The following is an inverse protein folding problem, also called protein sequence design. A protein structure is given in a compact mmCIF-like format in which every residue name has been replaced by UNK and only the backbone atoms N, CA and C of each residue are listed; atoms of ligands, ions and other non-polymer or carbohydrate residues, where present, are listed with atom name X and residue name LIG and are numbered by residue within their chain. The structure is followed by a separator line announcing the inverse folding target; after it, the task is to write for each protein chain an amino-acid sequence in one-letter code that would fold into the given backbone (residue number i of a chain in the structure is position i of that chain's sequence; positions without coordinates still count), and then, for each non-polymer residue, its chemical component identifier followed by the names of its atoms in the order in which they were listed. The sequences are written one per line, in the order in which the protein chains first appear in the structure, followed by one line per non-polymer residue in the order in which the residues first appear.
data_IF_586031877863
#
_entry.id   IF_586031877863
#
_cell.length_a   1.000
_cell.length_b   1.000
_cell.length_c   1.000
_cell.angle_alpha   90.00
_cell.angle_beta   90.00
_cell.angle_gamma   90.00
#
_symmetry.space_group_name_H-M   'P 1'
#
loop_
_entity.id
_entity.type
_entity.pdbx_description
1 polymer ?
#
# COMPACT_ATOMS: atom_id res chain seq x y z
N UNK A 1 43.55 -5.59 -6.10
CA UNK A 1 42.24 -6.18 -6.98
C UNK A 1 40.90 -6.12 -6.57
N UNK A 2 40.18 -5.69 -8.14
CA UNK A 2 38.67 -5.33 -8.20
C UNK A 2 37.75 -6.62 -7.37
N UNK A 3 37.20 -6.27 -6.79
CA UNK A 3 36.36 -7.63 -6.63
C UNK A 3 35.44 -8.16 -7.93
N UNK A 4 35.39 -9.39 -8.05
CA UNK A 4 35.41 -9.74 -9.40
C UNK A 4 33.45 -9.83 -9.15
N UNK A 5 32.35 -10.07 -10.50
CA UNK A 5 31.18 -9.60 -10.54
C UNK A 5 30.33 -10.17 -9.50
N UNK A 6 31.09 -11.55 -9.38
CA UNK A 6 30.33 -12.42 -8.44
C UNK A 6 29.84 -12.03 -7.23
N UNK A 7 31.25 -11.41 -6.54
CA UNK A 7 31.47 -10.74 -5.39
C UNK A 7 31.25 -9.41 -4.95
N UNK A 8 30.22 -8.50 -6.53
CA UNK A 8 29.54 -7.60 -5.75
C UNK A 8 28.21 -7.79 -6.36
N UNK A 9 27.22 -9.40 -6.79
CA UNK A 9 26.45 -9.33 -6.67
C UNK A 9 26.09 -10.29 -5.44
N UNK A 10 27.18 -11.24 -4.76
CA UNK A 10 26.96 -10.82 -3.54
C UNK A 10 26.58 -10.04 -2.08
N UNK A 11 27.47 -8.96 -2.62
CA UNK A 11 27.46 -7.72 -1.80
C UNK A 11 26.42 -6.69 -1.81
N UNK A 12 25.81 -6.97 -2.62
CA UNK A 12 24.14 -6.48 -3.05
C UNK A 12 22.83 -7.40 -2.32
N UNK A 13 23.44 -8.56 -2.60
CA UNK A 13 22.15 -9.70 -1.87
C UNK A 13 22.57 -9.39 -0.40
N UNK A 14 23.76 -9.38 0.36
CA UNK A 14 23.95 -9.22 1.39
C UNK A 14 23.31 -7.96 1.82
N UNK A 15 23.61 -6.76 1.35
CA UNK A 15 23.60 -5.75 1.86
C UNK A 15 21.74 -5.38 1.90
N UNK A 16 20.95 -6.28 0.90
CA UNK A 16 19.59 -6.18 0.99
C UNK A 16 18.80 -6.82 2.55
N UNK A 17 19.75 -7.96 2.86
CA UNK A 17 19.37 -9.30 3.91
C UNK A 17 19.76 -7.89 4.98
N UNK A 18 20.34 -7.73 5.54
CA UNK A 18 20.77 -6.98 6.72
C UNK A 18 20.13 -5.69 6.52
N UNK A 19 19.95 -4.71 5.33
CA UNK A 19 18.66 -3.51 5.85
C UNK A 19 17.35 -4.00 5.90
N UNK A 20 16.73 -5.36 5.52
CA UNK A 20 15.50 -5.33 5.56
C UNK A 20 15.83 -6.50 7.23
N UNK A 21 16.40 -6.95 7.37
CA UNK A 21 16.78 -7.34 9.12
C UNK A 21 16.54 -6.09 9.84
N UNK A 22 17.66 -5.30 10.20
CA UNK A 22 17.11 -3.94 10.19
C UNK A 22 15.70 -2.53 10.66
N UNK A 23 15.19 -3.12 9.23
CA UNK A 23 14.07 -2.64 9.23
C UNK A 23 12.52 -3.84 9.62
N UNK A 24 13.24 -4.90 9.87
CA UNK A 24 12.26 -6.04 10.69
C UNK A 24 12.73 -5.35 12.42
N UNK A 25 13.78 -5.00 12.99
CA UNK A 25 13.86 -4.98 14.04
C UNK A 25 13.70 -3.57 14.61
N UNK A 26 13.52 -2.83 14.13
CA UNK A 26 13.19 -1.35 14.12
C UNK A 26 13.80 -0.34 14.25
N UNK A 27 15.54 -0.99 13.55
CA UNK A 27 16.59 -0.01 13.59
C UNK A 27 16.90 0.54 12.14
N UNK A 28 15.69 1.42 11.63
CA UNK A 28 15.97 1.82 10.36
C UNK A 28 17.20 2.91 10.61
N UNK A 29 17.78 3.25 11.59
CA UNK A 29 18.93 4.33 11.11
C UNK A 29 20.14 3.38 10.76
N UNK A 30 20.34 2.62 11.42
CA UNK A 30 21.38 1.60 11.18
C UNK A 30 21.31 1.03 9.43
N UNK A 31 20.16 0.58 9.70
CA UNK A 31 20.10 -0.12 7.79
C UNK A 31 19.93 1.33 7.09
N UNK A 32 19.79 2.63 7.43
CA UNK A 32 19.81 3.69 6.39
C UNK A 32 21.36 3.82 6.68
N UNK A 33 22.15 4.21 7.62
CA UNK A 33 23.67 3.93 7.30
C UNK A 33 24.62 3.31 6.91
N UNK A 34 23.71 1.56 6.77
CA UNK A 34 24.37 0.63 6.07
C UNK A 34 24.40 1.38 4.45
N UNK A 35 22.77 1.21 4.46
CA UNK A 35 22.55 1.63 2.55
C UNK A 35 23.41 2.51 1.93
N UNK A 36 23.43 3.77 3.20
CA UNK A 36 24.39 5.08 2.46
C UNK A 36 25.72 4.90 2.32
N UNK A 37 26.38 4.02 3.58
CA UNK A 37 28.12 3.55 3.31
C UNK A 37 28.32 2.85 2.03
N UNK A 38 26.84 1.75 1.89
CA UNK A 38 27.05 1.18 0.64
C UNK A 38 27.02 1.61 -0.76
N UNK A 39 26.19 2.80 -0.89
CA UNK A 39 26.00 3.10 -1.89
C UNK A 39 27.16 3.95 -2.47
N UNK A 40 27.70 5.10 -1.32
CA UNK A 40 29.13 5.71 -1.75
C UNK A 40 30.22 4.52 -2.09
N UNK A 41 30.16 3.66 -1.47
CA UNK A 41 32.02 2.46 -1.96
C UNK A 41 30.91 2.13 -3.19
N UNK A 42 30.16 1.78 -3.60
CA UNK A 42 29.61 1.27 -4.95
C UNK A 42 29.63 3.01 -6.21
N UNK A 43 29.43 3.70 -5.98
CA UNK A 43 29.73 5.09 -6.33
C UNK A 43 31.33 5.06 -6.69
N UNK A 44 31.86 4.66 -5.61
CA UNK A 44 33.76 4.96 -5.84
C UNK A 44 34.35 3.51 -6.97
N UNK A 45 33.59 2.71 -6.71
CA UNK A 45 33.72 1.55 -7.62
C UNK A 45 33.62 1.46 -9.19
N UNK A 46 32.56 2.80 -9.38
CA UNK A 46 31.52 2.73 -10.45
C UNK A 46 30.85 1.76 -10.95
N UNK A 47 30.14 1.13 -10.31
CA UNK A 47 29.02 0.24 -9.74
C UNK A 47 27.84 0.18 -9.60
N UNK A 48 26.83 0.78 -11.24
CA UNK A 48 25.73 1.08 -11.03
C UNK A 48 24.83 0.25 -10.77
N UNK A 49 25.00 -0.84 -11.07
CA UNK A 49 23.79 -1.88 -10.34
C UNK A 49 23.63 -1.77 -8.82
N UNK A 50 25.13 -1.85 -8.15
CA UNK A 50 25.04 -2.05 -6.57
C UNK A 50 24.46 -0.02 -5.97
N UNK A 51 24.85 0.92 -6.75
CA UNK A 51 24.43 1.99 -6.40
C UNK A 51 23.23 2.10 -6.30
N UNK A 52 21.92 1.57 -7.76
CA UNK A 52 21.34 1.75 -7.88
C UNK A 52 20.22 0.65 -6.90
N UNK A 53 20.49 -0.38 -6.35
CA UNK A 53 20.30 -1.01 -5.39
C UNK A 53 20.20 -0.43 -3.95
N UNK A 54 21.39 0.15 -3.60
CA UNK A 54 21.65 1.02 -2.85
C UNK A 54 20.65 1.41 -2.47
N UNK A 55 20.05 2.67 -3.46
CA UNK A 55 19.06 3.56 -3.58
C UNK A 55 17.68 2.98 -3.39
N UNK A 56 17.37 1.62 -3.83
CA UNK A 56 16.55 1.25 -3.67
C UNK A 56 15.79 0.96 -2.37
N UNK A 57 17.01 0.63 -1.64
CA UNK A 57 17.25 0.15 0.02
C UNK A 57 16.76 1.38 0.63
N UNK A 58 17.29 2.68 0.44
CA UNK A 58 17.06 3.58 1.00
C UNK A 58 15.69 4.36 1.00
N UNK A 59 15.58 4.12 -0.11
CA UNK A 59 14.08 4.66 -0.75
C UNK A 59 13.09 3.40 0.52
N UNK A 60 13.17 2.74 0.50
CA UNK A 60 12.12 1.52 1.65
C UNK A 60 12.37 1.71 3.11
N UNK A 61 13.61 2.30 3.18
CA UNK A 61 13.52 2.41 4.45
C UNK A 61 13.16 4.03 4.93
N UNK A 62 12.96 5.21 4.12
CA UNK A 62 11.99 6.76 4.21
C UNK A 62 10.69 6.22 3.78
N UNK A 63 10.17 5.21 3.23
CA UNK A 63 9.05 4.79 3.01
C UNK A 63 8.25 4.33 4.20
N UNK A 64 8.78 3.38 4.78
CA UNK A 64 8.89 2.87 6.23
C UNK A 64 8.69 3.71 7.18
N UNK A 65 9.64 5.03 7.26
CA UNK A 65 9.10 6.32 7.98
C UNK A 65 8.24 7.13 8.17
N UNK A 66 7.85 6.89 6.60
CA UNK A 66 6.67 7.72 6.17
C UNK A 66 7.49 9.29 5.77
N UNK A 67 8.86 9.05 5.48
CA UNK A 67 9.27 10.71 4.51
C UNK A 67 9.39 9.66 3.04
N UNK A 68 8.20 10.07 2.43
CA UNK A 68 7.53 10.08 1.38
C UNK A 68 8.98 10.95 0.52
N UNK A 69 9.35 12.35 0.63
CA UNK A 69 9.97 13.33 -0.58
C UNK A 69 11.25 12.63 -0.62
N UNK A 70 11.96 11.70 0.84
CA UNK A 70 13.39 11.76 0.44
C UNK A 70 13.52 9.87 -0.35
N UNK A 71 12.34 9.29 0.28
CA UNK A 71 12.12 8.15 -0.71
C UNK A 71 12.33 8.71 -2.39
N UNK A 72 11.54 9.44 -2.60
CA UNK A 72 11.45 9.82 -3.90
C UNK A 72 12.35 10.28 -4.58
N UNK A 73 13.30 10.94 -3.48
CA UNK A 73 14.73 11.11 -4.11
C UNK A 73 16.17 10.23 -4.28
N UNK A 74 15.80 9.26 -3.76
CA UNK A 74 16.36 8.48 -3.96
C UNK A 74 15.90 7.13 -5.17
N UNK A 75 14.62 7.29 -5.46
CA UNK A 75 14.13 6.36 -6.36
C UNK A 75 14.19 7.11 -7.83
N UNK A 76 14.22 8.70 -8.11
CA UNK A 76 14.53 9.05 -8.88
C UNK A 76 15.77 8.79 -9.96
N UNK A 77 17.05 8.91 -8.75
CA UNK A 77 18.42 8.08 -9.02
C UNK A 77 18.52 6.37 -9.71
N UNK A 78 17.52 5.87 -9.87
CA UNK A 78 17.68 4.50 -9.98
C UNK A 78 17.28 4.01 -11.11
N UNK A 79 16.18 4.45 -12.18
CA UNK A 79 15.79 4.39 -13.59
C UNK A 79 17.26 4.16 -14.43
N UNK A 80 17.95 5.28 -14.24
CA UNK A 80 19.45 5.67 -15.42
C UNK A 80 20.36 4.65 -14.75
N UNK A 81 20.71 4.34 -13.10
CA UNK A 81 21.57 3.35 -13.25
C UNK A 81 21.29 2.16 -13.66
N UNK A 82 20.05 1.55 -13.63
CA UNK A 82 20.03 0.13 -14.01
C UNK A 82 19.44 -0.28 -15.48
N UNK A 83 19.16 0.62 -16.09
CA UNK A 83 19.12 1.19 -17.60
C UNK A 83 20.53 1.24 -18.26
N UNK A 84 21.40 1.94 -17.43
CA UNK A 84 22.70 2.04 -17.86
C UNK A 84 23.66 0.52 -18.22
N UNK A 85 23.11 -0.38 -17.25
CA UNK A 85 23.64 -1.70 -17.02
C UNK A 85 22.67 -2.67 -17.73
N UNK A 86 22.01 -2.92 -18.22
CA UNK A 86 20.63 -3.57 -18.72
C UNK A 86 19.51 -4.22 -17.71
N UNK A 87 19.94 -3.53 -16.49
CA UNK A 87 18.97 -4.70 -15.17
C UNK A 87 17.41 -3.91 -15.80
N UNK A 88 16.67 -4.35 -15.83
CA UNK A 88 15.30 -3.99 -16.66
C UNK A 88 14.32 -4.31 -15.24
N UNK A 89 14.63 -5.25 -14.42
CA UNK A 89 14.07 -6.04 -13.30
C UNK A 89 14.02 -4.45 -12.24
N UNK A 90 15.85 -3.96 -11.99
CA UNK A 90 15.97 -2.87 -10.76
C UNK A 90 15.22 -1.32 -11.61
N UNK A 91 15.11 -1.35 -12.47
CA UNK A 91 13.71 -0.65 -13.22
C UNK A 91 12.84 -0.63 -13.01
N UNK A 92 11.89 -1.42 -13.50
CA UNK A 92 10.77 -2.18 -13.36
C UNK A 92 10.42 -1.32 -11.39
N UNK A 93 11.54 -1.96 -10.47
CA UNK A 93 10.91 -2.12 -8.96
C UNK A 93 11.22 -0.25 -8.88
N UNK A 94 12.23 0.46 -9.31
CA UNK A 94 12.28 1.77 -8.77
C UNK A 94 10.91 2.56 -9.72
N UNK A 95 10.29 2.67 -10.71
CA UNK A 95 9.43 3.00 -11.77
C UNK A 95 8.23 2.31 -10.59
N UNK A 96 7.63 1.63 -10.22
CA UNK A 96 7.20 1.14 -9.47
C UNK A 96 7.23 2.07 -8.13
N UNK A 97 8.07 2.17 -7.22
CA UNK A 97 7.84 3.09 -6.43
C UNK A 97 7.95 4.19 -6.47
N UNK A 98 8.21 4.92 -7.48
CA UNK A 98 7.81 5.96 -8.24
C UNK A 98 6.38 6.28 -8.56
N UNK A 99 5.50 6.00 -9.05
CA UNK A 99 4.43 5.72 -8.92
C UNK A 99 3.44 5.60 -8.21
N UNK A 100 3.65 4.45 -7.53
CA UNK A 100 3.40 4.60 -5.85
C UNK A 100 3.28 5.51 -4.76
N UNK A 101 4.56 6.62 -5.06
CA UNK A 101 4.80 8.03 -4.08
C UNK A 101 3.99 8.50 -5.19
N UNK A 102 4.02 8.67 -6.04
CA UNK A 102 3.32 9.82 -6.93
C UNK A 102 1.68 9.68 -6.50
N UNK A 103 1.21 8.74 -6.60
CA UNK A 103 -0.49 8.20 -6.72
C UNK A 103 -0.19 8.96 -5.43
N UNK A 104 0.01 8.43 -4.05
CA UNK A 104 -0.31 8.16 -2.91
C UNK A 104 -0.05 10.64 -2.77
N UNK A 105 0.62 10.85 -3.34
CA UNK A 105 0.50 12.19 -3.66
C UNK A 105 -0.55 12.92 -4.49
N UNK A 106 -0.83 12.13 -4.95
CA UNK A 106 -1.84 12.87 -5.49
C UNK A 106 -1.63 13.46 -7.03
N UNK A 107 -0.09 12.81 -7.31
CA UNK A 107 0.21 13.74 -8.71
C UNK A 107 0.00 12.75 -9.70
N UNK A 108 -1.15 12.62 -10.39
CA UNK A 108 -1.00 11.48 -11.20
C UNK A 108 -0.91 11.46 -12.41
N UNK A 109 -0.29 12.77 -12.98
CA UNK A 109 0.28 12.40 -14.25
C UNK A 109 1.89 11.84 -13.97
N UNK A 110 2.73 12.38 -13.09
CA UNK A 110 3.85 11.45 -12.41
C UNK A 110 3.66 9.93 -12.59
N UNK A 111 2.45 9.74 -11.79
CA UNK A 111 1.89 8.13 -11.43
C UNK A 111 2.00 7.35 -12.66
N UNK A 112 0.95 8.47 -13.68
CA UNK A 112 1.11 7.75 -15.06
C UNK A 112 2.04 7.00 -15.26
N UNK A 113 2.90 8.50 -16.03
CA UNK A 113 4.38 8.35 -16.29
C UNK A 113 5.23 7.42 -15.91
N UNK A 114 5.37 6.94 -14.49
CA UNK A 114 5.82 5.71 -13.89
C UNK A 114 5.31 4.71 -14.27
N UNK A 115 4.12 4.48 -13.94
CA UNK A 115 3.44 2.71 -14.18
C UNK A 115 3.72 2.66 -15.60
N UNK A 116 3.57 3.63 -16.84
CA UNK A 116 4.10 3.07 -18.43
C UNK A 116 5.28 2.47 -18.35
N UNK A 117 6.41 3.61 -17.82
CA UNK A 117 7.24 2.80 -17.62
C UNK A 117 7.85 1.71 -17.06
N UNK A 118 7.36 1.61 -15.64
CA UNK A 118 7.10 0.26 -15.47
C UNK A 118 7.57 -1.04 -15.82
N UNK A 119 5.46 -0.68 -16.59
CA UNK A 119 5.06 -1.94 -17.37
C UNK A 119 5.68 -1.95 -18.57
N UNK A 120 6.48 -1.02 -19.29
CA UNK A 120 7.76 -1.35 -20.48
C UNK A 120 8.78 -1.79 -19.65
N UNK A 121 9.18 -2.10 -18.62
CA UNK A 121 10.37 -2.85 -18.13
C UNK A 121 9.90 -3.89 -18.13
N UNK A 122 8.92 -4.18 -17.22
CA UNK A 122 8.47 -5.60 -17.19
C UNK A 122 8.03 -6.67 -18.15
N UNK A 123 7.59 -6.18 -18.95
CA UNK A 123 7.58 -6.29 -20.78
C UNK A 123 8.59 -6.48 -21.48
N UNK A 124 9.80 -5.86 -21.35
CA UNK A 124 10.96 -6.05 -21.72
C UNK A 124 11.92 -7.07 -21.51
N UNK A 125 11.62 -7.21 -19.99
CA UNK A 125 12.15 -8.36 -19.40
C UNK A 125 11.09 -10.01 -19.34
N UNK A 126 10.00 -9.45 -19.71
CA UNK A 126 9.64 -11.00 -19.76
C UNK A 126 9.38 -11.39 -18.46
N UNK A 127 8.97 -10.66 -17.69
CA UNK A 127 8.54 -10.85 -16.25
C UNK A 127 7.12 -11.26 -15.75
N UNK A 128 6.95 -12.15 -16.01
CA UNK A 128 5.07 -12.58 -15.91
C UNK A 128 4.69 -11.76 -14.52
N UNK A 129 5.39 -12.06 -13.16
CA UNK A 129 5.11 -11.03 -11.92
C UNK A 129 5.27 -9.50 -12.11
N UNK A 130 6.20 -9.36 -12.38
CA UNK A 130 6.56 -7.99 -12.59
C UNK A 130 5.19 -7.48 -13.68
N UNK A 131 5.31 -8.14 -14.55
CA UNK A 131 3.84 -7.37 -15.38
C UNK A 131 2.41 -7.61 -14.56
N UNK A 132 2.27 -8.05 -13.70
CA UNK A 132 0.84 -8.24 -13.32
C UNK A 132 0.79 -7.17 -11.98
N UNK A 133 2.00 -7.02 -11.38
CA UNK A 133 2.39 -6.29 -10.71
C UNK A 133 1.89 -4.33 -11.34
N UNK A 134 2.74 -4.42 -12.20
CA UNK A 134 2.49 -3.54 -12.99
C UNK A 134 1.17 -2.86 -13.87
N UNK A 135 0.43 -4.25 -14.32
CA UNK A 135 -0.85 -3.95 -14.74
C UNK A 135 -1.65 -3.72 -13.60
N UNK A 136 -1.55 -4.31 -12.16
CA UNK A 136 -2.68 -3.39 -10.76
C UNK A 136 -1.82 -2.12 -10.67
N UNK A 137 -0.93 -1.37 -10.78
CA UNK A 137 -0.63 0.04 -11.01
C UNK A 137 -0.88 0.65 -12.04
N UNK A 138 -1.29 0.36 -12.93
CA UNK A 138 -1.34 0.86 -14.29
C UNK A 138 -3.15 1.16 -13.89
N UNK A 139 -3.98 -0.07 -13.39
CA UNK A 139 -5.31 -0.47 -13.13
C UNK A 139 -5.40 0.75 -12.30
N UNK A 140 -4.89 1.08 -11.13
CA UNK A 140 -5.31 2.03 -10.01
C UNK A 140 -4.87 3.25 -10.50
N UNK A 141 -3.84 3.57 -10.96
CA UNK A 141 -3.57 5.38 -11.61
C UNK A 141 -4.82 5.44 -12.88
N UNK A 142 -5.03 4.97 -13.31
CA UNK A 142 -6.45 5.08 -14.59
C UNK A 142 -7.63 5.25 -13.68
N UNK A 143 -7.79 4.41 -12.69
CA UNK A 143 -8.91 4.70 -11.85
C UNK A 143 -8.72 5.75 -11.16
N UNK A 144 -7.62 5.98 -10.53
CA UNK A 144 -7.39 7.85 -10.06
C UNK A 144 -8.10 8.87 -11.03
N UNK A 145 -6.93 8.42 -12.08
CA UNK A 145 -7.79 9.90 -13.52
C UNK A 145 -8.73 10.07 -13.41
N UNK A 146 -9.67 8.56 -13.95
CA UNK A 146 -10.80 9.30 -14.42
C UNK A 146 -12.25 9.21 -13.33
N UNK A 147 -11.24 9.38 -11.73
CA UNK A 147 -12.09 9.51 -10.56
C UNK A 147 -11.95 11.15 -10.57
N UNK A 148 -10.96 11.52 -11.33
CA UNK A 148 -10.87 13.15 -11.05
C UNK A 148 -11.26 13.84 -12.70
N UNK A 149 -12.34 12.95 -13.83
CA UNK A 149 -12.67 13.64 -14.79
C UNK A 149 -11.25 13.31 -15.93
N UNK A 150 -10.41 13.00 -15.70
CA UNK A 150 -9.20 13.38 -16.39
C UNK A 150 -8.74 12.35 -16.91
N UNK A 151 -9.16 10.85 -16.64
CA UNK A 151 -8.92 9.82 -17.51
C UNK A 151 -9.73 9.14 -17.87
N UNK A 152 -9.67 7.45 -18.72
CA UNK A 152 -10.14 6.71 -19.25
C UNK A 152 -10.95 5.45 -18.14
N UNK A 153 -12.01 5.22 -17.36
CA UNK A 153 -12.16 4.36 -16.59
C UNK A 153 -11.47 2.99 -17.34
N UNK A 154 -11.64 3.00 -18.81
CA UNK A 154 -11.86 1.58 -19.74
C UNK A 154 -10.53 1.07 -19.26
N UNK A 155 -9.31 1.94 -19.17
CA UNK A 155 -8.16 1.78 -19.21
C UNK A 155 -7.72 1.23 -17.71
N UNK A 156 -8.47 1.04 -16.84
CA UNK A 156 -8.58 0.76 -15.43
C UNK A 156 -8.77 -0.71 -15.45
N UNK A 157 -9.98 -0.80 -16.09
CA UNK A 157 -10.62 -1.71 -16.27
C UNK A 157 -10.25 -3.26 -16.74
N UNK A 158 -9.52 -3.11 -18.54
CA UNK A 158 -8.27 -3.76 -18.68
C UNK A 158 -7.27 -4.15 -18.15
N UNK A 159 -6.58 -2.91 -17.66
CA UNK A 159 -5.31 -3.45 -16.61
C UNK A 159 -5.71 -4.17 -15.12
N UNK A 160 -6.71 -4.48 -14.79
CA UNK A 160 -7.39 -4.86 -13.82
C UNK A 160 -7.49 -6.42 -14.42
N UNK A 161 -8.14 -6.27 -15.68
CA UNK A 161 -8.73 -7.90 -15.87
C UNK A 161 -7.25 -8.31 -16.24
N UNK A 162 -6.14 -7.76 -16.99
CA UNK A 162 -4.50 -8.62 -17.41
C UNK A 162 -3.87 -9.08 -15.69
N UNK A 163 -4.19 -8.20 -14.76
CA UNK A 163 -3.84 -8.39 -13.50
C UNK A 163 -4.61 -9.94 -12.98
N UNK A 164 -5.45 -9.70 -12.79
CA UNK A 164 -6.28 -10.94 -12.51
C UNK A 164 -5.80 -12.16 -13.31
N UNK A 165 -5.95 -11.91 -15.18
CA UNK A 165 -5.10 -13.17 -15.45
C UNK A 165 -3.98 -13.58 -15.25
N UNK A 166 -2.84 -12.65 -14.78
CA UNK A 166 -1.69 -12.89 -14.43
C UNK A 166 -1.06 -13.90 -13.42
N UNK A 167 -1.80 -13.24 -12.36
CA UNK A 167 -1.85 -14.02 -11.25
C UNK A 167 -2.55 -15.43 -10.44
N UNK A 168 -3.27 -15.31 -12.08
CA UNK A 168 -4.16 -16.68 -12.23
C UNK A 168 -3.50 -17.75 -12.10
N UNK A 169 -3.10 -17.07 -13.32
CA UNK A 169 -1.39 -18.42 -14.26
C UNK A 169 -0.43 -18.57 -13.33
N UNK A 170 0.08 -17.38 -12.48
CA UNK A 170 1.21 -17.71 -11.68
C UNK A 170 0.75 -18.57 -11.18
N UNK A 171 -0.56 -18.57 -10.17
CA UNK A 171 -1.07 -19.54 -9.45
C UNK A 171 -1.21 -18.62 -7.94
N UNK A 172 -1.07 -17.43 -7.89
CA UNK A 172 -0.89 -16.14 -6.55
C UNK A 172 -1.93 -15.96 -5.92
N UNK A 173 -2.54 -16.75 -5.49
CA UNK A 173 -3.89 -16.68 -4.66
C UNK A 173 -4.03 -15.30 -4.33
N UNK A 174 -3.41 -14.83 -3.02
CA UNK A 174 -3.39 -13.41 -2.55
C UNK A 174 -3.47 -12.22 -3.73
N UNK A 175 -2.68 -12.55 -4.84
CA UNK A 175 -2.56 -11.69 -5.30
C UNK A 175 -4.16 -11.75 -6.11
N UNK A 176 -4.36 -12.66 -6.51
CA UNK A 176 -5.92 -12.91 -7.94
C UNK A 176 -6.93 -12.55 -7.06
N UNK A 177 -6.98 -12.92 -5.28
CA UNK A 177 -8.21 -12.17 -4.15
C UNK A 177 -8.07 -10.08 -4.95
N UNK A 178 -6.54 -9.97 -4.35
CA UNK A 178 -6.87 -8.45 -4.66
C UNK A 178 -6.71 -7.88 -5.83
N UNK A 179 -6.44 -8.41 -6.51
CA UNK A 179 -6.82 -8.28 -8.68
C UNK A 179 -8.09 -8.52 -8.79
N UNK A 180 -9.00 -9.10 -8.63
CA UNK A 180 -10.07 -9.23 -8.22
C UNK A 180 -11.58 -8.18 -7.77
N UNK A 181 -10.70 -7.86 -6.37
CA UNK A 181 -11.22 -6.48 -5.79
C UNK A 181 -11.21 -5.28 -6.26
N UNK A 182 -10.28 -4.26 -6.86
CA UNK A 182 -9.72 -3.89 -8.01
C UNK A 182 -10.30 -3.87 -8.93
N UNK A 183 -10.57 -5.29 -9.69
CA UNK A 183 -11.54 -5.77 -10.68
C UNK A 183 -13.01 -4.70 -10.63
N UNK A 184 -13.55 -5.43 -9.69
CA UNK A 184 -15.30 -5.36 -9.53
C UNK A 184 -14.98 -3.87 -8.85
N UNK A 185 -13.87 -3.42 -8.76
CA UNK A 185 -14.07 -1.52 -8.44
C UNK A 185 -13.98 -0.94 -9.82
N UNK A 186 -13.42 -1.42 -10.35
CA UNK A 186 -13.43 -0.83 -12.56
C UNK A 186 -14.21 -1.09 -12.58
N UNK A 187 -15.41 -2.21 -12.52
CA UNK A 187 -16.36 -2.30 -12.97
C UNK A 187 -17.46 -1.66 -12.54
N UNK A 188 -17.74 -1.31 -11.55
CA UNK A 188 -18.37 -0.17 -10.56
C UNK A 188 -18.23 1.01 -11.26
N UNK A 189 -16.94 1.78 -11.39
CA UNK A 189 -16.52 3.01 -12.16
C UNK A 189 -17.10 3.32 -13.57
N UNK A 190 -17.25 1.98 -14.40
CA UNK A 190 -17.64 1.88 -15.79
C UNK A 190 -19.12 1.34 -15.85
N UNK A 191 -19.82 1.13 -14.30
CA UNK A 191 -20.99 1.00 -14.23
C UNK A 191 -21.45 -0.62 -14.59
N UNK A 192 -20.81 -1.45 -14.61
CA UNK A 192 -20.79 -2.81 -14.98
C UNK A 192 -21.45 -3.27 -13.95
N UNK A 193 -22.08 -3.45 -13.27
CA UNK A 193 -22.96 -3.52 -12.16
C UNK A 193 -23.01 -5.15 -11.91
N UNK A 194 -23.66 -5.81 -12.60
CA UNK A 194 -23.61 -7.01 -13.06
C UNK A 194 -22.32 -7.85 -12.94
N UNK A 195 -21.04 -7.58 -13.26
CA UNK A 195 -19.74 -7.64 -13.19
C UNK A 195 -19.01 -7.52 -12.20
N UNK A 196 -19.58 -6.14 -11.48
CA UNK A 196 -18.85 -5.91 -10.39
C UNK A 196 -19.11 -6.59 -9.50
N UNK A 197 -20.84 -7.32 -9.48
CA UNK A 197 -20.92 -8.04 -8.07
C UNK A 197 -20.73 -8.97 -7.93
N UNK A 198 -20.59 -9.73 -9.27
CA UNK A 198 -19.87 -11.21 -9.33
C UNK A 198 -18.74 -10.97 -9.51
N UNK A 199 -17.90 -10.08 -9.90
CA UNK A 199 -16.16 -9.89 -9.05
C UNK A 199 -15.73 -9.85 -7.85
N UNK A 200 -16.63 -8.83 -7.22
CA UNK A 200 -16.59 -8.91 -5.89
C UNK A 200 -16.87 -10.12 -4.89
N UNK A 201 -18.17 -11.15 -5.77
CA UNK A 201 -18.43 -12.23 -5.02
C UNK A 201 -17.20 -13.43 -4.87
N UNK A 202 -16.62 -13.53 -6.32
CA UNK A 202 -15.37 -14.18 -6.77
C UNK A 202 -14.22 -13.65 -5.30
N UNK A 203 -13.67 -12.28 -5.46
CA UNK A 203 -12.70 -12.15 -4.38
C UNK A 203 -13.20 -12.01 -2.59
N UNK A 204 -14.58 -11.92 -2.19
CA UNK A 204 -15.05 -12.31 -0.89
C UNK A 204 -14.89 -13.68 -0.74
N UNK A 205 -15.25 -14.49 -1.35
CA UNK A 205 -15.11 -16.19 -1.29
C UNK A 205 -13.71 -16.31 -1.50
N UNK A 206 -12.34 -15.65 -2.00
CA UNK A 206 -11.60 -15.97 -1.76
C UNK A 206 -10.89 -15.81 -0.85
N UNK A 207 -11.00 -14.46 -0.17
CA UNK A 207 -10.45 -13.98 0.84
C UNK A 207 -10.94 -14.60 1.97
N UNK A 208 -12.21 -14.78 2.20
CA UNK A 208 -12.47 -16.04 3.15
C UNK A 208 -11.70 -17.18 3.15
N UNK A 209 -11.19 -18.23 2.01
CA UNK A 209 -10.55 -19.35 1.73
C UNK A 209 -9.15 -18.10 2.51
N UNK A 210 -8.62 -17.13 2.13
CA UNK A 210 -7.32 -17.11 2.56
C UNK A 210 -7.50 -16.61 4.12
N UNK A 211 -8.35 -16.77 4.74
CA UNK A 211 -8.95 -16.28 6.37
C UNK A 211 -8.53 -14.73 6.21
N UNK A 212 -8.85 -13.70 5.25
CA UNK A 212 -8.38 -12.24 5.26
C UNK A 212 -9.71 -11.76 5.94
N UNK A 213 -10.25 -11.34 6.85
CA UNK A 213 -11.64 -11.01 7.54
C UNK A 213 -11.51 -9.29 6.46
N UNK A 214 -10.88 -8.52 7.04
CA UNK A 214 -10.62 -7.82 5.77
C UNK A 214 -10.96 -7.25 4.52
N UNK A 215 -9.86 -8.06 3.75
CA UNK A 215 -10.36 -8.02 2.70
C UNK A 215 -11.99 -8.56 1.74
N UNK A 216 -12.31 -9.95 3.05
CA UNK A 216 -13.41 -10.08 3.03
C UNK A 216 -14.65 -8.90 3.40
N UNK A 217 -14.52 -8.23 3.95
CA UNK A 217 -15.37 -7.13 4.40
C UNK A 217 -15.60 -6.16 3.00
N UNK A 218 -14.21 -5.72 2.77
CA UNK A 218 -14.00 -4.54 1.46
C UNK A 218 -14.73 -4.77 0.24
N UNK A 219 -14.48 -6.71 -0.13
CA UNK A 219 -15.31 -7.47 -1.38
C UNK A 219 -16.53 -7.08 -1.17
N UNK A 220 -17.41 -6.82 -0.07
CA UNK A 220 -18.61 -6.88 0.20
C UNK A 220 -19.26 -5.90 0.32
N UNK A 221 -18.27 -4.73 0.62
CA UNK A 221 -19.01 -3.38 0.66
C UNK A 221 -18.70 -2.98 -1.12
N UNK A 222 -17.75 -3.61 -1.92
CA UNK A 222 -18.04 -3.40 -3.55
C UNK A 222 -19.27 -3.88 -3.89
N UNK A 223 -19.94 -5.32 -3.64
CA UNK A 223 -21.23 -5.69 -3.46
C UNK A 223 -21.84 -4.73 -3.10
N UNK A 224 -22.53 -4.33 -1.93
CA UNK A 224 -23.14 -3.12 -1.80
C UNK A 224 -23.23 -1.82 -2.66
N UNK A 225 -21.80 -1.34 -3.08
CA UNK A 225 -22.06 -0.37 -4.18
C UNK A 225 -22.40 -0.92 -5.86
N UNK A 226 -22.67 -2.46 -6.00
CA UNK A 226 -23.15 -2.83 -6.90
C UNK A 226 -24.81 -2.91 -6.92
N UNK A 227 -25.21 -3.26 -5.78
CA UNK A 227 -26.32 -3.41 -5.51
C UNK A 227 -26.57 -2.14 -5.49
N UNK A 228 -26.19 -0.90 -4.82
CA UNK A 228 -26.83 0.48 -5.00
C UNK A 228 -26.95 0.89 -6.47
N UNK A 229 -25.95 0.08 -7.62
CA UNK A 229 -26.09 0.51 -9.26
C UNK A 229 -27.07 0.26 -9.22
N UNK A 230 -27.55 -1.00 -8.75
CA UNK A 230 -28.91 -1.86 -9.75
C UNK A 230 -29.81 -1.49 -9.26
N UNK A 231 -29.88 -0.38 -8.18
CA UNK A 231 -31.06 0.22 -7.54
C UNK A 231 -31.97 -0.71 -6.14
N UNK A 232 -31.09 -1.66 -5.89
CA UNK A 232 -31.29 -2.41 -4.90
C UNK A 232 -31.14 -2.58 -4.04
N UNK A 233 -31.51 -1.01 -2.99
CA UNK A 233 -31.34 -0.24 -1.91
C UNK A 233 -31.57 -1.23 -0.56
N UNK A 234 -32.32 -2.29 -0.81
CA UNK A 234 -32.43 -3.19 0.59
C UNK A 234 -31.31 -4.44 0.50
N UNK A 235 -30.78 -4.80 -0.74
CA UNK A 235 -29.47 -5.85 -0.31
C UNK A 235 -28.22 -4.73 -0.31
N UNK A 236 -28.36 -3.63 -0.70
CA UNK A 236 -27.25 -2.30 -0.65
C UNK A 236 -26.59 -2.49 0.74
N UNK A 237 -27.94 -1.94 1.78
CA UNK A 237 -27.72 -1.95 3.04
C UNK A 237 -27.47 -2.96 3.54
N UNK A 238 -27.70 -4.61 3.35
CA UNK A 238 -27.71 -5.67 3.94
C UNK A 238 -26.22 -5.71 3.89
N UNK A 239 -25.48 -5.94 2.57
CA UNK A 239 -24.01 -6.00 2.16
C UNK A 239 -23.27 -5.04 3.11
N UNK A 240 -23.47 -3.93 3.03
CA UNK A 240 -23.07 -2.76 3.96
C UNK A 240 -22.98 -3.06 5.20
N UNK A 241 -23.77 -2.98 6.35
CA UNK A 241 -24.21 -3.71 7.27
C UNK A 241 -23.40 -5.06 7.82
N UNK A 242 -23.39 -6.17 6.92
CA UNK A 242 -22.51 -7.17 7.18
C UNK A 242 -21.17 -6.87 7.13
N UNK A 243 -20.70 -5.82 6.41
CA UNK A 243 -19.38 -5.86 6.09
C UNK A 243 -18.59 -4.82 7.23
N UNK A 244 -19.86 -4.15 7.66
CA UNK A 244 -19.41 -3.62 8.94
C UNK A 244 -19.14 -4.46 10.13
N UNK A 245 -19.84 -5.30 10.39
CA UNK A 245 -19.77 -6.14 11.25
C UNK A 245 -18.32 -7.19 10.78
N UNK A 246 -18.00 -7.58 10.18
CA UNK A 246 -16.33 -8.41 9.29
C UNK A 246 -15.24 -7.15 9.64
N UNK A 247 -15.43 -5.61 9.10
CA UNK A 247 -14.51 -5.00 9.89
C UNK A 247 -14.13 -4.39 11.22
N UNK A 248 -15.63 -4.61 12.21
CA UNK A 248 -15.33 -4.54 13.47
C UNK A 248 -14.82 -5.97 14.17
N UNK A 249 -14.55 -6.99 13.48
CA UNK A 249 -14.70 -8.41 13.61
C UNK A 249 -12.72 -8.82 13.69
N UNK A 250 -12.66 -7.93 12.62
CA UNK A 250 -11.25 -7.59 12.02
C UNK A 250 -10.13 -6.55 13.01
N UNK A 251 -11.27 -5.78 13.81
CA UNK A 251 -10.63 -4.97 14.73
C UNK A 251 -9.96 -3.59 13.77
N UNK A 252 -10.48 -3.44 12.92
CA UNK A 252 -10.42 -2.32 11.40
C UNK A 252 -11.44 -1.21 11.63
N UNK A 253 -11.59 0.22 12.70
CA UNK A 253 -12.45 1.18 12.80
C UNK A 253 -12.29 2.11 11.87
N UNK A 254 -11.45 1.94 10.74
CA UNK A 254 -11.22 2.92 9.71
C UNK A 254 -12.64 2.43 8.85
N UNK A 255 -12.10 0.92 8.41
CA UNK A 255 -13.00 0.14 7.97
C UNK A 255 -14.61 0.84 8.17
N UNK A 256 -15.26 0.12 9.61
CA UNK A 256 -16.21 0.76 10.40
C UNK A 256 -16.34 1.85 9.79
N UNK A 257 -15.98 2.90 9.81
CA UNK A 257 -16.01 4.56 9.68
C UNK A 257 -16.86 4.76 8.06
N UNK A 258 -16.24 3.78 7.46
CA UNK A 258 -16.29 3.90 6.31
C UNK A 258 -17.54 3.08 5.16
N UNK A 259 -17.94 2.26 6.28
CA UNK A 259 -19.33 1.58 5.84
C UNK A 259 -20.42 2.30 6.55
N UNK A 260 -20.41 3.34 7.42
CA UNK A 260 -21.02 4.44 8.37
C UNK A 260 -21.21 5.79 7.14
N UNK A 261 -19.92 5.93 6.85
CA UNK A 261 -20.89 7.35 6.25
C UNK A 261 -20.86 6.76 4.19
N UNK A 262 -20.89 5.48 4.15
CA UNK A 262 -21.47 5.16 3.28
C UNK A 262 -23.07 4.94 3.21
N UNK A 263 -23.55 4.06 4.09
CA UNK A 263 -24.91 3.69 4.35
C UNK A 263 -25.56 5.80 4.37
N UNK A 264 -24.62 6.48 5.29
CA UNK A 264 -25.26 7.56 5.36
C UNK A 264 -25.56 8.36 3.97
N UNK A 265 -24.57 8.25 3.12
CA UNK A 265 -24.98 8.48 1.55
C UNK A 265 -26.06 7.49 0.69
N UNK A 266 -25.95 6.29 1.49
CA UNK A 266 -27.00 5.22 0.36
C UNK A 266 -28.62 6.07 1.01
N UNK A 267 -28.86 6.78 1.74
CA UNK A 267 -30.37 7.33 2.44
C UNK A 267 -30.29 8.68 1.55
N UNK A 268 -29.29 8.94 0.80
CA UNK A 268 -29.41 10.38 0.36
C UNK A 268 -29.88 10.04 -1.31
N UNK A 269 -29.18 8.91 -1.92
CA UNK A 269 -29.67 8.05 -3.16
C UNK A 269 -31.01 7.63 -3.13
N UNK A 270 -31.80 6.83 -2.20
CA UNK A 270 -33.03 6.04 -1.95
C UNK A 270 -34.06 7.32 -2.17
N UNK A 271 -33.57 8.41 -1.29
CA UNK A 271 -34.33 9.91 -1.01
C UNK A 271 -34.47 10.53 -1.97
N UNK A 272 -33.97 10.14 -3.34
CA UNK A 272 -33.40 11.40 -4.65
C UNK A 272 -32.92 12.30 -4.34
N UNK A 273 -32.11 12.17 -3.12
CA UNK A 273 -31.45 13.73 -3.01
C UNK A 273 -30.15 13.76 -4.17
N UNK A 274 -29.61 12.83 -4.47
CA UNK A 274 -28.32 12.17 -4.73
C UNK A 274 -28.35 11.76 -6.17
N UNK A 275 -27.63 11.83 -6.99
CA UNK A 275 -28.22 11.30 -8.78
C UNK A 275 -27.25 9.69 -8.52
N UNK A 276 -27.69 8.51 -8.52
CA UNK A 276 -27.19 7.56 -9.12
C UNK A 276 -25.70 7.57 -10.11
N UNK A 277 -26.33 8.13 -10.96
CA UNK A 277 -25.31 8.17 -12.12
C UNK A 277 -24.13 9.09 -11.84
N UNK A 278 -24.20 9.66 -10.12
CA UNK A 278 -23.08 10.45 -9.96
C UNK A 278 -21.86 9.19 -9.00
N UNK A 279 -22.72 8.60 -8.99
CA UNK A 279 -21.60 7.11 -8.16
C UNK A 279 -20.81 6.33 -9.15
N UNK A 280 -19.65 6.56 -8.74
CA UNK A 280 -18.18 5.97 -9.52
C UNK A 280 -17.61 4.60 -9.34
N UNK A 281 -18.09 4.22 -7.72
CA UNK A 281 -17.49 3.19 -7.00
C UNK A 281 -16.76 3.68 -5.71
N UNK A 282 -15.51 3.53 -5.11
CA UNK A 282 -15.03 3.53 -4.21
C UNK A 282 -13.35 3.92 -4.45
N UNK A 283 -13.07 4.96 -4.02
CA UNK A 283 -11.55 5.37 -3.53
C UNK A 283 -11.39 5.98 -1.73
N UNK A 284 -10.64 5.79 -1.94
CA UNK A 284 -9.81 5.96 -0.44
C UNK A 284 -9.80 7.04 -0.12
N UNK A 285 -9.21 7.66 0.80
CA UNK A 285 -9.04 8.84 1.57
C UNK A 285 -7.85 8.65 1.96
N UNK A 286 -7.15 10.57 1.53
CA UNK A 286 -6.02 10.74 2.51
C UNK A 286 -6.15 10.64 4.10
N UNK A 287 -5.34 9.51 5.03
CA UNK A 287 -5.44 10.21 5.97
C UNK A 287 -4.02 11.06 6.19
N UNK A 288 -4.35 12.61 6.35
CA UNK A 288 -3.23 13.53 5.95
C UNK A 288 -2.46 13.44 7.70
N UNK A 289 -1.72 12.70 7.73
CA UNK A 289 -0.55 12.50 9.04
C UNK A 289 -0.90 14.08 10.19
N UNK A 290 -1.25 15.19 9.56
CA UNK A 290 -1.67 16.37 10.64
C UNK A 290 -2.70 16.45 10.46
N UNK A 291 -4.27 15.81 10.22
CA UNK A 291 -5.59 16.12 10.33
C UNK A 291 -5.57 15.40 11.64
N UNK A 292 -4.71 14.16 11.65
CA UNK A 292 -4.77 12.91 13.16
C UNK A 292 -5.03 14.03 14.64
N UNK A 293 -5.00 15.52 14.49
CA UNK A 293 -5.26 16.25 15.77
C UNK A 293 -6.29 16.91 15.47
N UNK A 294 -6.96 16.71 14.98
CA UNK A 294 -8.17 18.05 15.15
C UNK A 294 -9.86 16.81 14.96
N UNK A 295 -9.96 16.12 15.67
CA UNK A 295 -11.68 15.64 15.97
C UNK A 295 -12.00 15.05 17.30
N UNK A 296 -13.23 15.29 17.55
CA UNK A 296 -13.98 15.38 18.88
C UNK A 296 -13.27 13.87 19.98
N UNK A 297 -12.74 14.04 20.81
CA UNK A 297 -12.25 12.71 21.48
C UNK A 297 -13.84 12.20 22.04
N UNK A 298 -13.91 11.21 20.99
CA UNK A 298 -14.55 10.05 21.97
C UNK A 298 -13.41 9.03 22.57
N UNK A 299 -13.53 8.95 23.93
CA UNK A 299 -12.68 8.28 24.87
C UNK A 299 -12.33 7.09 24.46
N UNK A 300 -11.41 6.56 23.39
CA UNK A 300 -10.80 5.51 23.20
C UNK A 300 -10.40 4.56 24.26
N UNK A 301 -10.34 3.55 24.78
CA UNK A 301 -9.22 2.83 25.65
C UNK A 301 -8.18 2.13 25.23
N UNK A 302 -6.63 2.26 25.88
CA UNK A 302 -5.68 2.42 25.76
C UNK A 302 -5.06 1.40 24.78
N UNK A 303 -4.51 1.26 23.70
CA UNK A 303 -4.04 0.27 23.15
C UNK A 303 -2.69 -0.74 23.04
N UNK A 304 -2.89 -1.90 22.73
CA UNK A 304 -1.71 -2.71 22.46
C UNK A 304 -1.53 -2.85 21.62
N UNK A 305 -0.13 -2.53 21.08
CA UNK A 305 0.03 -2.78 19.68
C UNK A 305 0.73 -4.23 19.10
N UNK A 306 -0.55 -4.27 18.00
CA UNK A 306 -0.44 -5.38 17.31
C UNK A 306 -0.97 -5.01 15.44
N UNK A 307 -0.40 -5.60 15.17
CA UNK A 307 -0.82 -6.21 13.52
C UNK A 307 -1.73 -4.92 12.77
N UNK A 308 -1.51 -4.10 12.14
CA UNK A 308 -2.08 -3.17 11.64
C UNK A 308 -2.17 -4.40 10.05
N UNK A 309 -3.26 -4.67 9.77
CA UNK A 309 -3.54 -4.63 8.14
C UNK A 309 -4.22 -3.60 7.56
N UNK A 310 -3.31 -2.72 7.71
CA UNK A 310 -4.40 -1.15 6.71
C UNK A 310 -4.95 -1.49 5.48
N UNK A 311 -6.18 -1.47 5.65
CA UNK A 311 -7.44 -1.13 4.93
C UNK A 311 -7.45 0.15 4.91
N UNK A 312 -7.16 0.92 4.09
CA UNK A 312 -7.06 2.24 3.91
C UNK A 312 -8.50 3.15 3.99
N UNK A 313 -8.74 4.24 4.34
CA UNK A 313 -9.76 4.59 4.33
C UNK A 313 -10.24 4.69 3.26
N UNK A 314 -12.08 4.33 3.00
CA UNK A 314 -12.58 3.86 1.94
C UNK A 314 -13.49 5.58 1.70
N UNK A 315 -13.94 6.13 0.59
CA UNK A 315 -14.36 7.58 0.20
C UNK A 315 -15.32 7.12 -0.83
N UNK A 316 -16.50 7.60 -1.00
CA UNK A 316 -17.42 7.57 -2.25
C UNK A 316 -16.90 8.60 -2.96
N UNK A 317 -16.69 7.86 -4.71
CA UNK A 317 -15.95 9.21 -5.77
C UNK A 317 -17.98 9.57 -6.41
N UNK A 318 -18.07 10.84 -6.24
CA UNK A 318 -19.03 11.80 -6.85
C UNK A 318 -18.53 12.56 -8.17
N UNK A 319 -19.65 12.61 -9.09
CA UNK A 319 -19.27 13.49 -10.11
C UNK A 319 -18.74 14.58 -10.11
N UNK A 320 -19.51 15.32 -9.10
CA UNK A 320 -19.38 16.98 -8.97
C UNK A 320 -17.31 17.40 -8.68
N UNK A 321 -17.08 17.96 -9.87
CA UNK A 321 -15.63 18.22 -9.58
C UNK A 321 -15.72 19.32 -9.17
N UNK A 322 -17.03 20.06 -8.64
CA UNK A 322 -16.75 22.03 -7.82
C UNK A 322 -16.23 22.05 -7.09
N UNK A 323 -15.90 21.06 -6.17
CA UNK A 323 -14.97 21.24 -5.22
C UNK A 323 -13.64 20.72 -5.59
N UNK A 324 -12.43 21.88 -5.67
CA UNK A 324 -11.04 20.91 -5.51
C UNK A 324 -10.55 20.18 -4.16
N UNK A 325 -11.42 19.42 -4.35
CA UNK A 325 -11.30 18.33 -3.00
C UNK A 325 -10.53 17.05 -3.45
N UNK A 326 -8.87 17.13 -3.20
CA UNK A 326 -7.87 16.07 -3.21
C UNK A 326 -8.54 14.53 -2.92
N UNK A 327 -9.22 14.27 -4.04
CA UNK A 327 -9.44 12.88 -3.84
C UNK A 327 -8.41 11.99 -3.59
N UNK A 328 -7.58 11.62 -2.27
CA UNK A 328 -6.14 10.83 -2.63
C UNK A 328 -6.34 9.75 -1.95
N UNK A 329 -6.59 9.05 -3.14
CA UNK A 329 -6.70 7.08 -3.13
C UNK A 329 -5.40 6.55 -2.24
N UNK A 330 -5.68 5.80 -1.37
CA UNK A 330 -4.65 4.84 -0.93
C UNK A 330 -5.20 3.72 -2.08
N UNK A 331 -4.12 2.72 -2.41
CA UNK A 331 -4.29 1.40 -3.03
C UNK A 331 -3.89 0.36 -1.96
N UNK A 332 -4.68 -0.82 -2.27
CA UNK A 332 -4.47 -2.14 -1.47
C UNK A 332 -3.17 -2.59 -2.03
N UNK A 333 -2.06 -2.33 -2.29
CA UNK A 333 -1.17 -2.35 -2.68
C UNK A 333 -0.01 -2.04 -1.40
N UNK A 334 -0.64 -1.16 -0.25
CA UNK A 334 -0.47 -1.20 0.84
C UNK A 334 0.05 -2.73 1.83
N UNK A 335 -0.11 -3.76 0.98
CA UNK A 335 -0.44 -4.67 1.59
C UNK A 335 1.33 -5.45 1.48
N UNK A 336 2.33 -5.19 0.43
CA UNK A 336 3.29 -5.63 -0.23
C UNK A 336 4.21 -5.69 0.80
N UNK A 337 4.25 -5.03 2.25
CA UNK A 337 5.56 -4.94 3.12
C UNK A 337 5.48 -5.48 4.40
N UNK A 338 4.28 -6.71 4.60
CA UNK A 338 3.81 -7.49 5.75
C UNK A 338 3.69 -8.74 5.58
N UNK A 339 3.52 -9.22 4.69
CA UNK A 339 3.93 -10.85 4.75
C UNK A 339 5.03 -11.39 4.65
N UNK A 340 5.84 -11.07 4.78
CA UNK A 340 7.36 -11.95 4.78
C UNK A 340 7.49 -11.75 6.17
N UNK A 341 6.60 -12.97 7.44
CA UNK A 341 6.94 -13.02 8.47
C UNK A 341 5.84 -14.42 8.75
N UNK A 342 5.68 -15.35 8.23
CA UNK A 342 5.26 -16.78 8.75
C UNK A 342 5.61 -16.95 9.86
N UNK A 343 4.59 -17.29 10.51
CA UNK A 343 4.34 -18.02 11.68
C UNK A 343 5.68 -17.95 12.79
N UNK A 344 5.59 -17.59 14.05
CA UNK A 344 5.32 -18.31 15.42
C UNK A 344 6.32 -16.73 15.99
N UNK A 345 5.61 -16.29 16.68
CA UNK A 345 6.35 -15.30 17.97
C UNK A 345 5.05 -14.80 18.80
N UNK A 346 4.77 -15.80 19.50
CA UNK A 346 4.15 -15.62 20.82
C UNK A 346 5.15 -15.34 21.68
N UNK A 347 5.18 -13.52 21.59
CA UNK A 347 5.49 -13.19 22.78
C UNK A 347 4.60 -12.64 24.07
N UNK A 348 5.41 -13.65 25.36
CA UNK A 348 4.27 -13.41 26.82
C UNK A 348 4.21 -11.51 26.93
N UNK A 349 3.32 -11.79 27.57
CA UNK A 349 2.96 -10.11 28.36
C UNK A 349 4.33 -9.65 29.90
N UNK A 350 4.50 -8.78 29.77
CA UNK A 350 5.10 -8.56 31.05
C UNK A 350 4.46 -7.19 31.55
N UNK A 351 3.76 -7.09 32.31
CA UNK A 351 2.98 -5.92 33.06
C UNK A 351 4.14 -5.06 33.68
N UNK A 352 4.58 -3.67 33.53
CA UNK A 352 5.66 -3.31 34.28
C UNK A 352 4.67 -2.57 35.31
N UNK A 353 4.65 -3.19 36.74
CA UNK A 353 4.57 -2.22 37.88
C UNK A 353 5.08 -1.58 38.30
N UNK A 354 5.65 -0.44 38.64
CA UNK A 354 6.21 0.85 39.17
C UNK A 354 7.31 0.25 40.48
N UNK A 355 8.23 0.50 40.56
CA UNK A 355 9.36 0.14 41.87
C UNK A 355 9.53 1.61 42.04
N UNK A 356 9.14 2.16 43.46
CA UNK A 356 9.79 3.52 43.49
C UNK A 356 11.02 3.59 44.36
N UNK A 357 11.69 5.02 43.98
CA UNK A 357 13.23 5.63 44.29
C UNK A 357 13.45 5.76 45.90
N UNK A 358 14.64 4.79 46.39
CA UNK A 358 15.19 5.63 47.79
C UNK A 358 16.53 5.18 46.90
N UNK A 359 17.33 6.60 47.22
CA UNK A 359 18.34 7.07 47.59
C UNK A 359 19.69 6.10 48.00
N UNK A 360 20.85 6.06 47.39
CA UNK A 360 22.33 5.52 48.18
C UNK A 360 22.91 6.85 47.88
N UNK A 361 23.32 7.68 48.86
CA UNK A 361 24.38 8.82 49.17
C UNK A 361 25.69 8.16 48.99
N UNK A 362 26.73 8.83 48.06
CA UNK A 362 28.22 9.30 48.50
C UNK A 362 28.75 7.60 48.88
N UNK A 363 29.94 7.76 48.04
CA UNK A 363 31.14 8.11 48.38
C UNK A 363 31.66 8.40 47.05
N UNK A 364 32.74 9.69 46.85
CA UNK A 364 34.23 9.92 46.25
C UNK A 364 35.35 8.93 46.97
N UNK A 365 36.11 8.82 45.86
CA UNK A 365 37.35 9.16 46.13
C UNK A 365 38.26 8.74 45.00
N UNK A 366 39.13 9.96 44.04
CA UNK A 366 39.64 10.41 43.46
C UNK A 366 41.13 9.44 43.99
N UNK A 367 42.30 9.80 42.86
CA UNK A 367 43.53 8.12 42.76
C UNK A 367 44.37 8.86 43.28
N UNK A 368 45.89 7.84 43.58
CA UNK A 368 46.83 8.30 43.85
C UNK A 368 48.14 7.23 43.35
N UNK A 369 48.98 7.75 42.63
CA UNK A 369 49.74 7.58 42.23
C UNK A 369 50.95 6.99 43.13
N UNK A 370 51.93 6.33 42.25
CA UNK A 370 53.12 5.60 42.48
C UNK A 370 53.58 4.53 43.51
N UNK A 371 54.03 2.97 43.37
CA UNK A 371 55.87 3.20 43.53
C UNK A 371 55.49 2.01 42.52
#
# INVERSE_FOLDING_TARGET
AFPSRATRDAEIVCLKAMVDAQAGMGSADEGMRLASEQQRRFKSLKEKKGEGSAFLMMAKLHQMRGDLEEALNCLVQCPALFLAVGDRKGEGEAWLGIAKIHLGKGDTQQAQRAAEECALAYRKLGDKRGRAEAAQLVSDVHFALASMGMGNPQEALRAAQEAVQLYQDLGEKTQTAISLHILANANLMTRNFEDALKTAQDAEGRFRALRDTAGEAGSMMLQSGAHLGLTDFEEAKRCAKESKDLFKSAGDFQGEDSVEDFLDHMEGYEKGRQNLDDFRGFAMRRTDPTMAKGGAKRERAPRKPRQISNISDIELIKLDTSKEGKVTLAFFDAFESRSAGGEGFRSKAWIQSPVPLRSLQGQSQQPRKAR
#
